data_IF_726773209254
#
_entry.id   IF_726773209254
#
_cell.length_a   1.000
_cell.length_b   1.000
_cell.length_c   1.000
_cell.angle_alpha   90.00
_cell.angle_beta   90.00
_cell.angle_gamma   90.00
#
_symmetry.space_group_name_H-M   'P 1'
#
loop_
_entity.id
_entity.type
_entity.pdbx_description
1 polymer ?
#
# COMPACT_ATOMS: atom_id res chain seq x y z
N UNK A 1 20.80 -1.94 5.60
CA UNK A 1 19.05 -2.28 5.47
C UNK A 1 18.33 -0.73 6.34
N UNK A 2 17.93 -0.64 5.37
CA UNK A 2 17.30 1.14 5.09
C UNK A 2 15.95 1.23 6.11
N UNK A 3 15.80 1.13 7.62
CA UNK A 3 14.89 1.05 8.27
C UNK A 3 13.73 1.94 8.07
N UNK A 4 12.48 1.71 7.86
CA UNK A 4 11.09 2.42 7.77
C UNK A 4 10.54 2.94 8.85
N UNK A 5 11.98 3.44 10.12
CA UNK A 5 11.26 4.07 11.36
C UNK A 5 10.29 6.06 10.42
N UNK A 6 10.71 6.07 9.43
CA UNK A 6 10.88 7.44 9.40
C UNK A 6 9.76 8.29 8.70
N UNK A 7 8.92 7.46 8.03
CA UNK A 7 7.52 7.61 7.39
C UNK A 7 6.40 7.72 8.18
N UNK A 8 6.45 7.74 9.57
CA UNK A 8 4.81 7.88 10.68
C UNK A 8 4.91 9.69 10.37
N UNK A 9 5.54 10.44 10.80
CA UNK A 9 5.15 11.80 10.75
C UNK A 9 4.86 12.49 9.40
N UNK A 10 4.13 11.70 7.83
CA UNK A 10 4.41 12.43 6.86
C UNK A 10 3.13 13.47 6.89
N UNK A 11 3.04 15.02 6.86
CA UNK A 11 1.86 15.65 6.28
C UNK A 11 0.98 15.96 5.74
N UNK A 12 1.05 14.82 4.78
CA UNK A 12 0.15 14.37 3.24
C UNK A 12 -0.59 13.37 3.54
N UNK A 13 -0.57 12.96 4.91
CA UNK A 13 -1.61 11.25 5.06
C UNK A 13 -3.37 12.07 4.20
N UNK A 14 -3.51 10.82 3.67
CA UNK A 14 -5.05 10.79 2.98
C UNK A 14 -5.68 9.47 3.70
N UNK A 15 -7.13 9.91 4.22
CA UNK A 15 -7.70 8.47 4.30
C UNK A 15 -7.92 7.73 3.13
N UNK A 16 -7.52 6.34 3.60
CA UNK A 16 -8.44 5.61 2.35
C UNK A 16 -8.97 4.22 3.04
N UNK A 17 -9.53 3.44 1.94
CA UNK A 17 -10.08 2.20 2.25
C UNK A 17 -9.59 1.22 1.48
N UNK A 18 -8.81 0.06 2.25
CA UNK A 18 -8.33 -1.00 1.42
C UNK A 18 -9.21 -1.99 1.37
N UNK A 19 -9.24 -2.37 0.33
CA UNK A 19 -10.23 -3.59 0.01
C UNK A 19 -9.31 -5.04 -0.50
N UNK A 20 -9.34 -6.10 0.16
CA UNK A 20 -8.50 -7.60 -0.30
C UNK A 20 -9.33 -8.55 -0.74
N UNK A 21 -8.98 -8.91 -1.86
CA UNK A 21 -9.63 -9.95 -2.82
C UNK A 21 -8.58 -11.44 -3.06
N UNK A 22 -8.88 -12.21 -3.70
CA UNK A 22 -8.10 -13.73 -4.46
C UNK A 22 -7.54 -12.78 -5.86
N UNK A 23 -8.19 -11.75 -6.03
CA UNK A 23 -7.66 -11.18 -7.67
C UNK A 23 -6.39 -9.99 -7.16
N UNK A 24 -6.42 -8.98 -5.92
CA UNK A 24 -5.41 -8.22 -5.76
C UNK A 24 -5.78 -7.72 -4.30
N UNK A 25 -5.36 -6.10 -4.55
CA UNK A 25 -5.86 -5.36 -3.59
C UNK A 25 -5.94 -4.10 -4.39
N UNK A 26 -7.21 -3.17 -3.92
CA UNK A 26 -7.61 -2.11 -4.48
C UNK A 26 -7.69 -0.95 -3.18
N UNK A 27 -7.39 0.30 -3.44
CA UNK A 27 -7.20 1.09 -2.83
C UNK A 27 -8.23 2.25 -3.29
N UNK A 28 -9.38 2.52 -2.07
CA UNK A 28 -9.99 3.66 -2.14
C UNK A 28 -9.56 5.00 -1.37
N UNK A 29 -10.38 6.02 -1.68
CA UNK A 29 -10.26 7.29 -1.39
C UNK A 29 -11.27 6.97 0.19
N UNK A 30 -11.30 7.95 1.01
CA UNK A 30 -12.28 7.75 2.12
C UNK A 30 -13.84 7.82 2.02
N UNK A 31 -13.89 8.14 1.16
CA UNK A 31 -15.21 7.91 0.41
C UNK A 31 -15.89 6.28 0.61
N UNK A 32 -14.72 5.82 0.16
CA UNK A 32 -15.33 4.27 -0.26
C UNK A 32 -15.45 3.92 -1.37
N UNK A 33 -15.75 4.85 -2.08
CA UNK A 33 -15.74 5.12 -3.94
C UNK A 33 -14.90 5.07 -5.04
N UNK A 34 -14.08 6.24 -4.43
CA UNK A 34 -13.49 6.72 -5.67
C UNK A 34 -12.23 5.47 -5.29
N UNK A 35 -11.60 4.99 -6.30
CA UNK A 35 -10.67 4.15 -6.61
C UNK A 35 -9.34 4.78 -7.05
N UNK A 36 -8.40 4.70 -6.33
CA UNK A 36 -6.98 5.22 -6.28
C UNK A 36 -5.98 4.84 -6.73
N UNK A 37 -5.91 3.20 -6.43
CA UNK A 37 -4.89 2.28 -6.95
C UNK A 37 -5.90 0.98 -7.16
N UNK A 38 -4.99 0.14 -7.81
CA UNK A 38 -5.27 -1.51 -8.29
C UNK A 38 -4.05 -1.98 -8.28
N UNK A 39 -3.99 -3.61 -7.86
CA UNK A 39 -2.36 -4.09 -7.87
C UNK A 39 -3.24 -5.39 -7.90
N UNK A 40 -2.67 -6.20 -9.16
CA UNK A 40 -3.16 -7.22 -9.18
C UNK A 40 -2.01 -8.12 -8.04
N UNK A 41 -2.64 -9.47 -7.45
CA UNK A 41 -2.08 -10.15 -6.68
C UNK A 41 -0.58 -10.56 -6.85
N UNK A 42 -0.53 -10.80 -8.21
CA UNK A 42 0.67 -11.78 -8.69
C UNK A 42 1.56 -10.13 -8.69
N UNK A 43 1.62 -9.07 -8.70
CA UNK A 43 2.36 -7.97 -8.89
C UNK A 43 2.91 -7.56 -7.06
N UNK A 44 1.82 -7.85 -6.03
CA UNK A 44 2.47 -7.64 -4.91
C UNK A 44 3.51 -9.02 -4.31
N UNK A 45 4.92 -8.53 -4.14
CA UNK A 45 6.39 -9.38 -4.03
C UNK A 45 5.97 -9.41 -2.38
N UNK A 46 6.05 -8.55 -1.49
CA UNK A 46 6.40 -8.44 0.25
C UNK A 46 4.87 -7.98 0.38
N UNK A 47 4.18 -8.28 1.52
CA UNK A 47 3.62 -7.31 2.65
C UNK A 47 3.69 -7.77 3.85
N UNK A 48 3.78 -6.85 5.07
CA UNK A 48 3.87 -7.17 6.15
C UNK A 48 2.69 -6.14 7.09
N UNK A 49 2.49 -6.50 8.30
CA UNK A 49 1.46 -6.36 9.21
C UNK A 49 1.99 -6.01 10.50
N UNK A 50 2.49 -4.75 11.49
CA UNK A 50 2.45 -4.18 12.69
C UNK A 50 1.50 -4.37 13.37
N UNK A 51 0.72 -4.79 14.51
CA UNK A 51 -0.26 -5.00 14.77
C UNK A 51 -0.15 -3.68 15.67
N UNK A 52 0.42 -3.76 16.86
CA UNK A 52 1.43 -2.59 18.30
C UNK A 52 1.26 -1.14 17.50
N UNK A 53 1.63 -1.17 15.60
CA UNK A 53 1.71 0.00 15.16
C UNK A 53 0.41 0.54 14.05
N UNK A 54 -0.84 -0.10 14.46
CA UNK A 54 -1.55 -0.53 13.17
C UNK A 54 -0.66 0.38 12.08
N UNK A 55 0.22 -0.44 11.37
CA UNK A 55 0.76 -0.30 9.96
C UNK A 55 0.33 -1.21 9.10
N UNK A 56 0.09 -1.45 7.97
CA UNK A 56 0.26 -2.61 6.95
C UNK A 56 0.95 -2.06 5.61
N UNK A 57 2.23 -2.67 5.28
CA UNK A 57 2.83 -2.07 3.96
C UNK A 57 2.36 -3.71 3.27
N UNK A 58 3.20 -2.78 2.24
CA UNK A 58 3.58 -3.98 0.74
C UNK A 58 4.26 -3.39 0.15
N UNK A 59 5.17 -4.37 -1.18
CA UNK A 59 5.63 -3.93 -2.14
C UNK A 59 5.31 -4.56 -3.95
N UNK A 60 5.18 -3.46 -4.13
CA UNK A 60 4.56 -3.99 -5.73
C UNK A 60 5.40 -3.20 -6.83
N UNK A 61 5.03 -4.24 -7.58
CA UNK A 61 5.61 -3.20 -9.53
C UNK A 61 3.97 -2.76 -9.47
N UNK A 62 4.10 -1.20 -9.51
CA UNK A 62 3.16 -0.36 -10.43
C UNK A 62 2.63 -0.56 -11.68
N UNK A 63 1.19 -0.79 -12.06
CA UNK A 63 0.90 -0.76 -13.15
C UNK A 63 1.81 0.48 -14.15
N UNK A 64 2.03 -0.08 -15.30
CA UNK A 64 2.73 0.85 -16.40
C UNK A 64 4.15 1.54 -15.93
N UNK A 65 4.56 0.94 -14.85
CA UNK A 65 5.90 0.94 -14.38
C UNK A 65 7.25 -0.02 -14.65
N UNK A 66 7.94 0.67 -15.31
CA UNK A 66 9.64 -0.85 -15.93
C UNK A 66 9.14 -1.75 -14.34
N UNK A 67 9.50 -3.42 -15.00
CA UNK A 67 9.71 -4.21 -14.04
C UNK A 67 10.83 -4.37 -12.91
N UNK A 68 11.98 -3.82 -13.39
CA UNK A 68 12.66 -3.48 -12.74
C UNK A 68 12.31 -2.58 -11.06
N UNK A 69 11.40 -1.61 -11.43
CA UNK A 69 11.00 -0.80 -10.46
C UNK A 69 9.74 -1.48 -9.47
N UNK A 70 10.48 -0.90 -8.17
CA UNK A 70 9.55 -1.32 -6.77
C UNK A 70 9.15 -0.17 -6.26
N UNK A 71 7.81 -0.37 -5.94
CA UNK A 71 7.16 0.30 -5.24
C UNK A 71 6.65 0.08 -3.52
N UNK A 72 6.86 1.06 -2.35
CA UNK A 72 6.71 0.75 -1.46
C UNK A 72 5.26 1.47 -0.80
N UNK A 73 4.47 0.36 -1.01
CA UNK A 73 3.14 1.22 0.04
C UNK A 73 3.10 1.14 1.34
N UNK A 74 2.95 2.38 1.98
CA UNK A 74 2.43 2.03 3.73
C UNK A 74 1.60 2.60 4.05
N UNK A 75 0.77 2.25 4.77
CA UNK A 75 -0.71 3.13 5.29
C UNK A 75 -0.54 2.48 7.04
N UNK A 76 -1.32 3.19 7.64
CA UNK A 76 -0.98 3.58 9.43
C UNK A 76 -2.43 3.85 9.23
N UNK A 77 -3.57 3.54 10.67
CA UNK A 77 -3.96 3.71 11.39
C UNK A 77 -4.11 4.62 12.42
#
# INVERSE_FOLDING_TARGET
QRRLSARQDCPRRRPVVLKFSLQGLKVYGGDGETLLMAHALRRILYSTWRPPAGQFAFVARNPRSPATKLFCHLFVG
#
